data_IF_772984042689
#
_entry.id   IF_772984042689
#
_cell.length_a   1.000
_cell.length_b   1.000
_cell.length_c   1.000
_cell.angle_alpha   90.00
_cell.angle_beta   90.00
_cell.angle_gamma   90.00
#
_symmetry.space_group_name_H-M   'P 1'
#
loop_
_entity.id
_entity.type
_entity.pdbx_description
1 polymer ?
#
# COMPACT_ATOMS: atom_id res chain seq x y z
N UNK A 1 -8.28 8.12 -6.63
CA UNK A 1 -7.44 8.18 -8.09
C UNK A 1 -6.29 7.48 -7.07
N UNK A 2 -5.08 7.48 -6.11
CA UNK A 2 -4.64 7.12 -5.46
C UNK A 2 -4.81 6.22 -4.81
N UNK A 3 -6.11 5.55 -4.69
CA UNK A 3 -6.09 4.60 -4.18
C UNK A 3 -6.59 3.76 -4.74
N UNK A 4 -7.54 3.71 -5.92
CA UNK A 4 -7.60 2.89 -7.26
C UNK A 4 -6.14 1.96 -7.68
N UNK A 5 -5.00 3.38 -7.62
CA UNK A 5 -3.69 2.87 -8.06
C UNK A 5 -3.32 1.53 -7.39
N UNK A 6 -3.55 2.35 -5.48
CA UNK A 6 -2.88 1.65 -4.79
C UNK A 6 -3.24 -0.30 -4.62
N UNK A 7 -5.00 -0.27 -4.75
CA UNK A 7 -5.27 -1.71 -4.93
C UNK A 7 -4.56 -1.92 -5.95
N UNK A 8 -4.77 -1.85 -7.58
CA UNK A 8 -4.60 -2.39 -8.61
C UNK A 8 -2.80 -3.18 -8.52
N UNK A 9 -1.88 -2.24 -7.83
CA UNK A 9 -0.34 -2.66 -7.32
C UNK A 9 -0.45 -3.72 -6.20
N UNK A 10 -1.07 -3.49 -5.46
CA UNK A 10 -1.10 -4.48 -4.68
C UNK A 10 -2.12 -5.43 -4.72
N UNK A 11 -3.03 -5.37 -5.92
CA UNK A 11 -3.75 -6.52 -6.37
C UNK A 11 -4.33 -6.52 -5.17
N UNK A 12 -5.30 -5.83 -4.90
CA UNK A 12 -6.65 -5.95 -3.84
C UNK A 12 -7.55 -5.16 -5.23
N UNK A 13 -9.23 -5.10 -4.52
CA UNK A 13 -9.95 -4.15 -4.62
C UNK A 13 -10.04 -3.21 -3.60
N UNK A 14 -10.64 -2.26 -4.31
CA UNK A 14 -10.61 -0.94 -3.72
C UNK A 14 -11.52 -0.77 -2.55
N UNK A 15 -12.43 -1.94 -2.38
CA UNK A 15 -12.97 -2.59 -1.43
C UNK A 15 -12.42 -3.16 -0.16
N UNK A 16 -11.36 -3.80 -0.64
CA UNK A 16 -10.44 -5.13 0.30
C UNK A 16 -9.39 -3.77 0.86
N UNK A 17 -8.94 -2.62 0.06
CA UNK A 17 -8.83 -1.66 0.95
C UNK A 17 -9.31 -0.91 2.09
N UNK A 18 -10.28 -0.77 1.66
CA UNK A 18 -11.76 0.15 2.63
C UNK A 18 -11.67 -1.00 3.76
N UNK A 19 -12.05 -2.65 3.23
CA UNK A 19 -11.81 -3.09 4.92
C UNK A 19 -10.82 -3.08 5.83
N UNK A 20 -9.75 -2.79 4.98
CA UNK A 20 -8.05 -2.45 6.16
C UNK A 20 -8.24 -1.21 6.40
N UNK A 21 -8.81 -0.44 6.31
CA UNK A 21 -8.84 0.80 6.87
C UNK A 21 -7.01 1.79 6.14
N UNK A 22 -7.17 0.99 4.85
CA UNK A 22 -6.08 1.82 4.57
C UNK A 22 -5.84 2.61 3.26
N UNK A 23 -5.69 3.90 3.53
CA UNK A 23 -5.74 5.05 2.29
C UNK A 23 -4.28 5.19 2.57
N UNK A 24 -3.97 5.71 0.66
CA UNK A 24 -2.98 6.47 0.43
C UNK A 24 -1.61 7.34 1.17
N UNK A 25 -3.46 8.24 2.19
CA UNK A 25 -2.80 9.16 3.21
C UNK A 25 -1.78 8.42 4.72
N UNK A 26 -2.06 7.41 4.76
CA UNK A 26 -1.40 6.24 5.44
C UNK A 26 0.15 6.13 5.31
N UNK A 27 0.12 6.40 4.34
CA UNK A 27 1.34 5.93 3.90
C UNK A 27 2.83 6.99 4.20
N UNK A 28 3.81 6.08 5.31
CA UNK A 28 4.83 6.62 5.26
C UNK A 28 5.75 7.04 4.27
N UNK A 29 6.05 8.31 4.17
CA UNK A 29 7.06 8.39 3.02
C UNK A 29 8.99 8.25 3.76
N UNK A 30 9.04 6.78 3.48
CA UNK A 30 10.37 6.56 3.77
C UNK A 30 11.87 6.69 2.03
N UNK A 31 12.62 7.07 2.67
CA UNK A 31 14.02 7.10 2.31
C UNK A 31 15.05 5.46 2.41
N UNK A 32 15.09 5.08 1.01
CA UNK A 32 16.05 4.22 0.92
C UNK A 32 17.19 4.63 0.33
N UNK A 33 18.23 4.06 1.10
CA UNK A 33 19.39 5.17 1.17
C UNK A 33 20.05 5.03 -0.64
N UNK A 34 20.10 4.90 -1.26
CA UNK A 34 20.61 4.39 -3.13
C UNK A 34 19.40 5.00 -3.86
N UNK A 35 18.05 4.88 -3.79
CA UNK A 35 17.05 5.33 -5.30
C UNK A 35 15.72 5.75 -4.81
N UNK A 36 15.46 7.24 -4.54
CA UNK A 36 14.29 8.16 -4.54
C UNK A 36 13.00 7.01 -3.81
N UNK A 37 12.38 8.26 -3.50
CA UNK A 37 10.85 8.08 -2.78
C UNK A 37 10.06 6.90 -2.94
N UNK A 38 10.00 5.63 -1.92
CA UNK A 38 9.69 4.80 -1.84
C UNK A 38 8.28 4.85 -0.65
N UNK A 39 7.04 4.54 -0.52
CA UNK A 39 6.09 4.88 0.22
C UNK A 39 6.25 3.46 0.99
N UNK A 40 6.09 3.40 2.67
CA UNK A 40 5.77 2.11 3.37
C UNK A 40 4.20 2.20 3.77
N UNK A 41 3.73 1.21 4.05
CA UNK A 41 3.18 1.20 5.19
C UNK A 41 3.00 -0.52 6.05
N UNK A 42 2.42 -0.45 7.05
CA UNK A 42 2.37 -1.51 8.16
C UNK A 42 1.36 -2.01 7.89
N UNK A 43 1.09 -3.43 7.47
CA UNK A 43 -0.25 -4.19 7.48
C UNK A 43 -1.23 -3.96 8.93
N UNK A 44 -1.91 -2.87 8.85
CA UNK A 44 -3.04 -2.70 10.14
C UNK A 44 -3.70 -4.03 10.76
N UNK A 45 -3.76 -3.80 11.56
CA UNK A 45 -4.32 -5.02 12.54
C UNK A 45 -5.80 -5.87 12.49
N UNK A 46 -6.49 -4.26 11.58
CA UNK A 46 -7.88 -4.52 11.48
C UNK A 46 -7.88 -5.77 9.78
N UNK A 47 -6.57 -5.92 9.32
CA UNK A 47 -6.59 -6.62 8.19
C UNK A 47 -7.59 -7.75 7.87
N UNK A 48 -8.34 -7.54 7.40
CA UNK A 48 -9.21 -9.13 6.85
C UNK A 48 -8.32 -10.57 7.19
N UNK A 49 -8.61 -11.57 7.61
CA UNK A 49 -7.67 -12.85 7.13
C UNK A 49 -7.53 -13.31 5.69
N UNK A 50 -8.91 -12.98 5.35
CA UNK A 50 -8.84 -13.08 3.67
C UNK A 50 -8.18 -12.61 2.99
N UNK A 51 -7.45 -10.97 3.30
CA UNK A 51 -6.51 -10.27 2.61
C UNK A 51 -4.84 -11.26 3.28
N UNK A 52 -4.66 -11.51 4.21
CA UNK A 52 -3.47 -11.68 4.98
C UNK A 52 -3.11 -13.12 4.12
N UNK A 53 -4.41 -13.99 3.99
CA UNK A 53 -3.89 -15.34 2.91
C UNK A 53 -4.01 -15.05 1.82
N UNK A 54 -4.32 -14.20 1.27
CA UNK A 54 -4.41 -14.18 -0.08
C UNK A 54 -2.64 -13.41 -0.87
N UNK A 55 -2.38 -12.16 0.27
CA UNK A 55 -1.07 -12.02 -0.33
C UNK A 55 0.08 -12.85 0.68
N UNK A 56 0.01 -13.39 1.24
CA UNK A 56 0.71 -13.70 2.87
C UNK A 56 1.68 -12.81 3.82
N UNK A 57 0.56 -11.44 3.96
CA UNK A 57 0.73 -10.92 4.74
C UNK A 57 0.75 -11.32 6.02
N UNK A 58 2.05 -11.06 7.07
CA UNK A 58 1.41 -10.85 8.23
C UNK A 58 0.95 -8.95 8.93
N UNK A 59 0.84 -9.33 10.44
CA UNK A 59 -0.11 -7.97 11.01
C UNK A 59 1.35 -7.23 10.90
N UNK A 60 1.48 -6.10 11.44
CA UNK A 60 2.48 -5.34 11.05
C UNK A 60 3.47 -5.67 10.02
N UNK A 61 3.28 -6.27 9.08
CA UNK A 61 4.71 -6.63 8.12
C UNK A 61 4.62 -5.17 7.33
N UNK A 62 5.56 -4.70 7.45
CA UNK A 62 6.11 -3.65 6.23
C UNK A 62 6.59 -4.10 4.83
N UNK A 63 5.10 -3.40 4.29
CA UNK A 63 5.39 -3.30 2.60
C UNK A 63 5.40 -1.93 2.19
N UNK A 64 5.99 -2.34 1.06
CA UNK A 64 6.80 -0.63 0.10
C UNK A 64 6.18 -0.85 -1.20
N UNK A 65 5.95 0.53 -1.40
CA UNK A 65 5.07 0.79 -2.13
C UNK A 65 5.87 1.85 -3.43
N UNK A 66 5.66 1.38 -4.57
CA UNK A 66 7.06 2.53 -5.11
C UNK A 66 5.84 3.75 -5.77
N UNK A 67 6.76 5.21 -5.25
CA UNK A 67 5.96 6.39 -5.35
C UNK A 67 5.96 6.82 -6.56
N UNK A 68 6.62 5.98 -7.99
CA UNK A 68 6.18 5.90 -9.26
C UNK A 68 4.75 5.62 -9.37
N UNK A 69 4.10 4.77 -8.14
CA UNK A 69 2.53 4.86 -8.64
C UNK A 69 1.54 6.21 -8.64
N UNK A 70 1.95 7.00 -7.44
CA UNK A 70 1.18 8.35 -7.48
C UNK A 70 2.27 9.40 -8.25
N UNK A 71 3.00 9.58 -8.73
CA UNK A 71 3.49 10.25 -9.87
C UNK A 71 3.43 10.60 -11.23
N UNK A 72 1.80 9.84 -11.61
CA UNK A 72 1.41 9.96 -12.52
C UNK A 72 0.63 11.32 -12.80
N UNK A 73 1.19 12.33 -12.30
CA UNK A 73 0.77 13.52 -12.55
C UNK A 73 2.15 14.62 -13.21
N UNK A 74 2.37 13.81 -14.31
CA UNK A 74 3.40 14.96 -15.24
C UNK A 74 3.77 13.70 -16.81
N UNK A 75 2.78 14.15 -17.55
CA UNK A 75 3.00 14.93 -19.08
C UNK A 75 1.88 15.60 -19.85
#
# INVERSE_FOLDING_TARGET
>A
MKRSILATHLGLSEEELDEMDLDPEDLDEGKVEEESNTFFFNVPENTPQHILGKKGWSIGERVAVPISLFDVSGS
#
